data_IF_451052943983
#
_entry.id   IF_451052943983
#
_cell.length_a   1.000
_cell.length_b   1.000
_cell.length_c   1.000
_cell.angle_alpha   90.00
_cell.angle_beta   90.00
_cell.angle_gamma   90.00
#
_symmetry.space_group_name_H-M   'P 1'
#
loop_
_entity.id
_entity.type
_entity.pdbx_description
1 polymer ?
#
# COMPACT_ATOMS: atom_id res chain seq x y z
N UNK A 1 -11.39 15.15 -10.07
CA UNK A 1 -11.12 15.11 -9.26
C UNK A 1 -9.72 14.15 -8.35
N UNK A 2 -8.80 14.29 -8.02
CA UNK A 2 -8.21 13.83 -7.35
C UNK A 2 -7.94 13.31 -6.14
N UNK A 3 -7.86 12.39 -5.31
CA UNK A 3 -8.08 11.72 -4.50
C UNK A 3 -7.17 11.21 -3.62
N UNK A 4 -6.90 11.61 -2.37
CA UNK A 4 -5.69 11.13 -1.46
C UNK A 4 -6.30 10.44 -0.61
N UNK A 5 -5.88 9.36 -0.30
CA UNK A 5 -5.92 8.32 1.12
C UNK A 5 -4.56 8.29 2.06
N UNK A 6 -4.75 8.21 3.27
CA UNK A 6 -3.98 7.92 4.06
C UNK A 6 -4.34 6.36 4.51
N UNK A 7 -3.06 5.38 5.19
CA UNK A 7 -3.61 4.15 5.54
C UNK A 7 -2.43 3.86 6.27
N UNK A 8 -2.78 3.35 7.84
CA UNK A 8 -1.85 3.23 8.75
C UNK A 8 -2.11 1.57 8.84
N UNK A 9 -0.57 0.63 8.28
CA UNK A 9 -0.54 -0.41 7.93
C UNK A 9 -0.36 -1.27 8.67
N UNK A 10 -0.01 -1.00 9.97
CA UNK A 10 0.56 -1.34 11.24
C UNK A 10 1.40 -2.61 10.80
N UNK A 11 2.35 -2.74 10.18
CA UNK A 11 3.14 -3.94 9.65
C UNK A 11 2.95 -3.76 8.06
N UNK A 12 3.72 -3.70 7.17
CA UNK A 12 2.98 -3.98 5.32
C UNK A 12 2.64 -5.31 5.07
N UNK A 13 4.18 -5.60 5.72
CA UNK A 13 4.57 -7.43 5.27
C UNK A 13 3.31 -8.13 6.00
N UNK A 14 2.93 -7.71 7.35
CA UNK A 14 2.33 -8.61 7.99
C UNK A 14 0.92 -8.52 6.81
N UNK A 15 0.54 -7.47 6.74
CA UNK A 15 -0.79 -7.12 6.14
C UNK A 15 -0.84 -6.70 4.34
N UNK A 16 0.14 -7.40 3.80
CA UNK A 16 0.19 -7.36 2.64
C UNK A 16 -1.05 -8.05 1.46
N UNK A 17 -1.47 -8.74 1.86
CA UNK A 17 -2.79 -9.62 1.54
C UNK A 17 -4.08 -7.91 1.51
N UNK A 18 -4.32 -7.66 2.70
CA UNK A 18 -5.14 -6.81 3.30
C UNK A 18 -4.89 -5.56 2.25
N UNK A 19 -3.46 -4.90 2.38
CA UNK A 19 -3.29 -3.70 1.58
C UNK A 19 -3.63 -4.17 0.07
N UNK A 20 -3.32 -4.99 -0.48
CA UNK A 20 -3.15 -5.50 -2.31
C UNK A 20 -4.64 -5.47 -2.08
N UNK A 21 -5.34 -5.91 -1.57
CA UNK A 21 -7.31 -5.92 -1.86
C UNK A 21 -7.53 -4.76 -1.79
N UNK A 22 -7.04 -3.70 -0.79
CA UNK A 22 -7.59 -2.55 -0.76
C UNK A 22 -7.25 -1.57 -1.72
N UNK A 23 -5.80 -1.97 -2.46
CA UNK A 23 -5.27 -1.00 -3.37
C UNK A 23 -6.07 -1.27 -4.34
N UNK A 24 -6.52 -2.46 -4.85
CA UNK A 24 -7.37 -2.79 -5.96
C UNK A 24 -8.46 -2.67 -5.91
N UNK A 25 -9.62 -2.47 -4.56
CA UNK A 25 -10.70 -2.37 -4.32
C UNK A 25 -11.17 -0.84 -4.76
N UNK A 26 -10.08 -0.16 -4.26
CA UNK A 26 -10.03 1.64 -4.00
C UNK A 26 -9.49 2.26 -5.11
N UNK A 27 -10.28 3.29 -6.05
CA UNK A 27 -9.91 4.14 -6.62
C UNK A 27 -9.41 5.74 -5.86
N UNK A 28 -8.43 5.93 -5.57
CA UNK A 28 -7.41 6.92 -4.95
C UNK A 28 -6.10 6.97 -6.05
N UNK A 29 -5.80 7.99 -6.30
CA UNK A 29 -5.12 8.31 -7.07
C UNK A 29 -3.80 8.50 -5.80
N UNK A 30 -3.60 8.81 -5.13
CA UNK A 30 -2.53 8.71 -3.96
C UNK A 30 -2.94 8.17 -2.90
N UNK A 31 -1.97 6.77 -2.16
CA UNK A 31 -2.46 6.69 -1.11
C UNK A 31 -0.62 7.20 -0.41
N UNK A 32 -0.66 7.78 0.89
CA UNK A 32 0.16 7.29 2.00
C UNK A 32 0.04 6.29 3.01
N UNK A 33 1.21 5.31 2.96
CA UNK A 33 1.11 4.25 4.21
C UNK A 33 2.14 5.13 5.45
N UNK A 34 1.47 4.27 6.94
CA UNK A 34 1.98 4.61 7.99
C UNK A 34 2.58 3.61 8.46
N UNK A 35 3.53 3.34 9.24
CA UNK A 35 4.19 1.69 9.92
C UNK A 35 4.06 0.64 9.46
N UNK A 36 4.94 1.51 8.66
CA UNK A 36 5.50 0.04 7.31
C UNK A 36 5.64 -1.15 8.28
N UNK A 37 6.89 -0.92 9.20
CA UNK A 37 7.69 -1.52 9.82
C UNK A 37 8.70 -3.03 9.32
N UNK A 38 9.12 -2.05 8.30
CA UNK A 38 9.78 -2.99 7.74
C UNK A 38 11.08 -2.11 6.73
N UNK A 39 12.33 -2.56 6.75
CA UNK A 39 13.28 -1.91 5.84
C UNK A 39 13.08 -2.25 4.10
N UNK A 40 14.02 -1.08 4.02
CA UNK A 40 13.58 -1.22 2.60
C UNK A 40 13.85 -2.25 1.34
N UNK A 41 15.05 -2.78 1.20
CA UNK A 41 14.90 -4.26 1.52
C UNK A 41 13.79 -5.42 1.21
N UNK A 42 13.25 -5.36 2.34
CA UNK A 42 12.12 -5.94 2.75
C UNK A 42 10.80 -5.35 2.30
N UNK A 43 10.51 -4.12 1.59
CA UNK A 43 9.12 -3.33 1.42
C UNK A 43 8.74 -3.95 -0.30
N UNK A 44 7.56 -4.57 -0.20
CA UNK A 44 6.70 -5.16 -1.25
C UNK A 44 6.28 -4.77 -2.22
N UNK A 45 7.25 -3.66 -3.06
CA UNK A 45 7.31 -2.91 -3.84
C UNK A 45 6.61 -3.84 -4.90
N UNK A 46 7.34 -4.43 -5.55
CA UNK A 46 6.57 -5.33 -6.64
C UNK A 46 5.38 -5.94 -6.64
N UNK A 47 5.23 -5.98 -5.75
CA UNK A 47 3.82 -6.60 -5.35
C UNK A 47 2.59 -5.34 -5.21
N UNK A 48 2.82 -4.31 -5.20
CA UNK A 48 1.78 -3.04 -5.05
C UNK A 48 2.04 -2.52 -6.38
N UNK A 49 3.38 -2.63 -7.06
CA UNK A 49 3.30 -2.40 -8.57
C UNK A 49 2.16 -3.29 -9.54
N UNK A 50 1.74 -4.35 -8.99
CA UNK A 50 1.22 -5.15 -9.61
C UNK A 50 -0.28 -4.48 -9.48
N UNK A 51 -0.73 -3.96 -8.52
CA UNK A 51 -2.02 -3.21 -8.35
C UNK A 51 -1.93 -1.72 -9.00
N UNK A 52 -1.40 -1.50 -10.21
CA UNK A 52 -1.14 -0.40 -10.58
C UNK A 52 -0.51 1.17 -10.18
N UNK A 53 -0.41 0.83 -8.75
CA UNK A 53 0.26 1.92 -8.22
C UNK A 53 1.86 1.99 -9.03
N UNK A 54 2.75 3.70 -9.06
CA UNK A 54 3.92 3.17 -9.27
C UNK A 54 5.24 4.07 -8.27
#
# INVERSE_FOLDING_TARGET
MIRLATFNVNGVNGRLPVLLRWLTTTNYDIVCLQELKTSDEKFPIGAIRETGYR
#
